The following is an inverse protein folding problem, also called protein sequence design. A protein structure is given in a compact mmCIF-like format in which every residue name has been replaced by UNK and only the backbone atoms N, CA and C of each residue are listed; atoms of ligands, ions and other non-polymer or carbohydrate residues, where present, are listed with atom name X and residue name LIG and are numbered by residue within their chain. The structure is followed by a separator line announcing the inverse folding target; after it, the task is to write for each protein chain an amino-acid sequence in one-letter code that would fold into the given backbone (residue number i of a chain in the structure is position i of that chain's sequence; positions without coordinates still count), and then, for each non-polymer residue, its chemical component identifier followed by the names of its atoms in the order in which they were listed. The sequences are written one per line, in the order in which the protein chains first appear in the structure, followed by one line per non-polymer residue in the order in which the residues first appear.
data_IF_961629114004
#
_entry.id   IF_961629114004
#
_cell.length_a   1.000
_cell.length_b   1.000
_cell.length_c   1.000
_cell.angle_alpha   90.00
_cell.angle_beta   90.00
_cell.angle_gamma   90.00
#
_symmetry.space_group_name_H-M   'P 1'
#
loop_
_entity.id
_entity.type
_entity.pdbx_description
1 polymer ?
#
# COMPACT_ATOMS: atom_id res chain seq x y z
N UNK A 1 -6.58 -16.27 -4.41
CA UNK A 1 -4.84 -16.81 -3.99
C UNK A 1 -3.89 -16.41 -2.95
N UNK A 2 -3.12 -17.30 -2.43
CA UNK A 2 -2.08 -17.18 -1.27
C UNK A 2 -1.62 -15.28 -1.55
N UNK A 3 -1.45 -14.37 -0.92
CA UNK A 3 -0.43 -13.27 -0.91
C UNK A 3 0.70 -13.42 -0.15
N UNK A 4 1.84 -12.39 0.00
CA UNK A 4 2.98 -12.48 0.58
C UNK A 4 2.79 -11.85 1.75
N UNK A 5 2.05 -10.87 1.42
CA UNK A 5 1.47 -10.04 2.66
C UNK A 5 0.19 -9.02 2.12
N UNK A 6 -0.45 -8.54 2.82
CA UNK A 6 -1.79 -8.30 3.18
C UNK A 6 -1.84 -7.37 3.96
N UNK A 7 -1.81 -6.03 4.10
CA UNK A 7 -2.03 -5.19 5.37
C UNK A 7 -3.52 -5.07 5.82
N UNK A 8 -4.44 -5.24 4.56
CA UNK A 8 -5.57 -5.09 4.73
C UNK A 8 -6.16 -6.55 5.73
N UNK A 9 -5.70 -7.49 4.75
CA UNK A 9 -5.84 -9.14 5.62
C UNK A 9 -5.56 -8.96 6.80
N UNK A 10 -4.24 -8.46 7.39
CA UNK A 10 -4.10 -8.73 8.40
C UNK A 10 -4.75 -7.84 9.54
N UNK A 11 -5.36 -7.05 9.11
CA UNK A 11 -6.59 -5.92 10.09
C UNK A 11 -7.22 -7.14 10.11
N UNK A 12 -8.19 -7.44 9.03
CA UNK A 12 -8.87 -8.18 9.22
C UNK A 12 -9.11 -9.35 10.13
N UNK A 13 -7.96 -10.20 9.82
CA UNK A 13 -7.52 -11.60 10.75
C UNK A 13 -7.34 -11.11 12.33
N UNK A 14 -7.12 -9.75 13.03
CA UNK A 14 -6.87 -9.59 14.03
C UNK A 14 -8.29 -9.09 14.33
N UNK A 15 -8.89 -8.33 13.88
CA UNK A 15 -10.68 -8.12 14.06
C UNK A 15 -11.36 -9.37 14.54
N UNK A 16 -11.15 -10.41 13.25
CA UNK A 16 -12.12 -11.48 13.49
C UNK A 16 -11.80 -12.15 14.60
N UNK A 17 -10.14 -12.78 14.93
CA UNK A 17 -9.86 -13.25 15.75
C UNK A 17 -10.68 -12.46 17.29
N UNK A 18 -10.65 -11.71 17.77
CA UNK A 18 -11.35 -10.76 18.71
C UNK A 18 -12.85 -11.23 19.24
N UNK A 19 -13.41 -10.19 17.93
CA UNK A 19 -14.78 -10.40 17.68
C UNK A 19 -15.29 -12.15 18.07
N UNK A 20 -14.53 -12.99 17.44
CA UNK A 20 -14.23 -14.34 17.78
C UNK A 20 -14.25 -14.56 19.07
N UNK A 21 -13.73 -13.38 20.07
CA UNK A 21 -12.86 -14.18 21.85
C UNK A 21 -12.02 -15.06 21.48
N UNK A 22 -11.48 -15.23 20.20
CA UNK A 22 -10.40 -16.58 20.23
C UNK A 22 -9.25 -16.03 20.92
N UNK A 23 -8.65 -15.00 21.08
CA UNK A 23 -7.49 -14.17 21.85
C UNK A 23 -8.15 -12.80 22.43
N UNK A 24 -7.04 -12.88 23.89
CA UNK A 24 -7.43 -11.81 24.76
C UNK A 24 -6.08 -11.02 24.29
N UNK A 25 -5.23 -11.36 23.62
CA UNK A 25 -3.77 -10.18 23.28
C UNK A 25 -4.37 -9.31 22.44
N UNK A 26 -4.03 -8.25 22.57
CA UNK A 26 -3.69 -7.03 21.23
C UNK A 26 -3.02 -7.45 20.42
N UNK A 27 -1.75 -7.51 20.63
CA UNK A 27 -1.20 -8.22 19.58
C UNK A 27 -1.04 -9.59 19.50
N UNK A 28 -1.08 -9.92 18.49
CA UNK A 28 -0.90 -11.35 17.45
C UNK A 28 0.09 -11.45 16.87
N UNK A 29 0.39 -12.76 16.79
CA UNK A 29 1.84 -13.04 16.40
C UNK A 29 0.92 -14.39 15.05
N UNK A 30 0.98 -13.15 13.67
CA UNK A 30 0.66 -14.23 12.63
C UNK A 30 1.74 -15.01 11.69
N UNK A 31 2.01 -16.10 11.46
CA UNK A 31 2.78 -16.34 10.16
C UNK A 31 2.42 -16.21 8.90
N UNK A 32 3.02 -15.90 8.19
CA UNK A 32 2.62 -15.48 7.03
C UNK A 32 4.04 -15.94 5.86
N UNK A 33 3.67 -15.87 4.59
CA UNK A 33 4.76 -16.96 3.33
C UNK A 33 6.30 -15.38 3.36
N UNK A 34 5.97 -13.82 3.88
CA UNK A 34 6.99 -13.49 3.77
C UNK A 34 7.37 -13.39 5.41
N UNK A 35 7.52 -13.92 5.90
CA UNK A 35 7.05 -14.34 7.85
C UNK A 35 6.59 -13.77 8.79
N UNK A 36 7.06 -13.51 9.82
CA UNK A 36 6.09 -13.56 11.29
C UNK A 36 5.82 -11.82 10.95
N UNK A 37 4.56 -11.96 10.91
CA UNK A 37 4.22 -10.72 11.33
C UNK A 37 3.23 -10.09 12.87
N UNK A 38 3.19 -9.24 13.47
CA UNK A 38 3.09 -8.64 14.93
C UNK A 38 1.90 -7.56 14.28
N UNK A 39 0.54 -7.81 14.18
CA UNK A 39 -0.57 -6.60 14.29
C UNK A 39 -0.85 -6.43 15.41
N UNK A 40 -1.50 -5.39 15.53
CA UNK A 40 -1.91 -5.20 17.17
C UNK A 40 -3.71 -4.52 16.86
N UNK A 41 -3.84 -4.47 17.81
CA UNK A 41 -5.62 -3.77 17.79
C UNK A 41 -5.66 -2.88 19.10
N UNK A 42 -5.83 -1.59 18.68
CA UNK A 42 -5.19 0.06 19.53
C UNK A 42 -6.26 -0.34 19.96
N UNK A 43 -6.17 0.75 21.14
CA UNK A 43 -7.89 1.40 22.10
C UNK A 43 -8.96 1.75 21.78
N UNK A 44 -8.84 2.40 19.86
CA UNK A 44 -9.61 3.09 19.65
C UNK A 44 -10.40 1.92 18.63
N UNK A 45 -9.94 0.69 18.73
CA UNK A 45 -10.50 -0.38 17.82
C UNK A 45 -9.61 -0.49 16.47
N UNK A 46 -8.67 0.52 16.48
CA UNK A 46 -7.69 0.39 14.42
C UNK A 46 -6.93 -0.76 15.00
N UNK A 47 -6.36 -1.10 13.80
CA UNK A 47 -5.51 -2.28 13.93
C UNK A 47 -4.47 -1.44 13.18
N UNK A 48 -3.16 -1.64 14.20
CA UNK A 48 -1.38 -0.95 13.30
C UNK A 48 -1.03 -2.14 12.76
N UNK A 49 -0.26 -2.49 11.90
CA UNK A 49 0.59 -3.10 11.12
C UNK A 49 1.96 -2.83 10.88
N UNK A 50 2.82 -3.38 11.35
CA UNK A 50 4.42 -2.89 10.70
C UNK A 50 4.89 -3.64 9.15
N UNK A 51 5.00 -2.95 8.57
CA UNK A 51 5.03 -2.61 7.02
C UNK A 51 6.26 -3.01 6.27
N UNK A 52 7.55 -3.17 7.95
CA UNK A 52 9.06 -3.11 7.13
C UNK A 52 9.50 -2.01 6.73
N UNK A 53 10.73 -1.65 6.31
CA UNK A 53 10.82 -0.89 6.20
C UNK A 53 11.01 -0.35 4.03
N UNK A 54 10.96 0.82 4.06
CA UNK A 54 10.82 0.98 2.34
C UNK A 54 12.09 0.73 1.93
N UNK A 55 11.93 0.86 0.59
CA UNK A 55 13.18 0.11 -0.26
C UNK A 55 13.28 1.24 -1.14
N UNK A 56 14.43 2.05 -1.26
CA UNK A 56 15.01 2.98 -2.58
C UNK A 56 15.82 2.57 -3.91
N UNK A 57 16.70 1.55 -3.24
CA UNK A 57 17.34 1.02 -4.31
C UNK A 57 16.94 0.21 -5.60
N UNK A 58 17.14 0.61 -6.69
CA UNK A 58 16.80 0.91 -7.70
C UNK A 58 17.10 -1.10 -8.40
N UNK A 59 17.57 -1.53 -7.87
CA UNK A 59 17.95 -3.47 -8.45
C UNK A 59 16.61 -3.94 -7.01
N UNK A 60 16.38 -3.00 -6.14
CA UNK A 60 15.71 -3.82 -4.80
C UNK A 60 13.89 -3.78 -5.22
N UNK A 61 14.08 -2.39 -5.95
CA UNK A 61 12.45 -2.33 -6.32
C UNK A 61 11.62 -3.07 -7.53
N UNK A 62 12.31 -3.70 -8.52
CA UNK A 62 12.93 -3.48 -9.67
C UNK A 62 12.70 -2.39 -10.45
N UNK A 63 13.37 -1.60 -10.49
CA UNK A 63 12.98 -0.15 -11.66
C UNK A 63 14.20 -0.42 -12.31
N UNK A 64 14.44 -0.20 -13.81
CA UNK A 64 15.39 -0.52 -14.86
C UNK A 64 15.93 1.18 -14.90
N UNK A 65 17.09 1.56 -13.70
CA UNK A 65 17.78 2.98 -14.28
C UNK A 65 19.08 2.73 -13.61
N UNK A 66 20.05 3.46 -13.70
CA UNK A 66 21.56 3.06 -13.69
C UNK A 66 21.67 3.95 -12.09
N UNK A 67 20.68 4.86 -11.44
CA UNK A 67 21.24 4.78 -10.00
C UNK A 67 19.90 5.55 -9.31
N UNK A 68 19.80 5.62 -7.78
CA UNK A 68 18.32 6.00 -7.37
C UNK A 68 18.09 7.37 -7.50
N UNK A 69 17.09 7.72 -7.43
CA UNK A 69 16.86 9.35 -7.52
C UNK A 69 15.52 9.66 -6.76
N UNK A 70 15.28 10.90 -6.38
CA UNK A 70 13.86 11.07 -5.75
C UNK A 70 12.79 11.51 -6.90
N UNK A 71 13.12 11.32 -8.64
CA UNK A 71 12.01 11.57 -9.13
C UNK A 71 12.21 11.03 -10.45
N UNK A 72 12.30 10.11 -11.30
CA UNK A 72 11.81 9.55 -12.04
C UNK A 72 11.08 9.83 -13.67
N UNK A 73 11.53 10.05 -14.49
CA UNK A 73 10.34 10.24 -15.88
C UNK A 73 10.47 9.43 -16.67
N UNK A 74 9.11 9.32 -17.43
CA UNK A 74 9.16 8.62 -18.46
C UNK A 74 8.26 9.42 -19.83
N UNK A 75 8.97 9.30 -21.05
CA UNK A 75 7.84 10.08 -22.08
C UNK A 75 7.28 9.07 -22.89
N UNK A 76 6.56 9.32 -22.51
CA UNK A 76 5.32 8.53 -23.57
C UNK A 76 4.04 8.86 -24.24
N UNK A 77 3.66 8.81 -25.34
CA UNK A 77 2.85 9.60 -26.24
C UNK A 77 2.44 11.27 -26.08
N UNK A 78 3.93 11.73 -26.24
CA UNK A 78 3.94 13.07 -26.50
C UNK A 78 3.45 13.55 -25.02
N UNK A 79 3.74 13.15 -23.76
CA UNK A 79 3.44 13.18 -22.58
C UNK A 79 4.71 13.01 -21.42
N UNK A 80 5.26 13.81 -20.53
CA UNK A 80 5.89 13.92 -19.42
C UNK A 80 5.73 13.15 -18.51
N UNK A 81 5.66 11.94 -17.94
CA UNK A 81 5.26 11.23 -16.80
C UNK A 81 6.05 10.76 -15.58
N UNK A 82 6.12 11.92 -14.29
CA UNK A 82 7.02 12.27 -13.69
C UNK A 82 6.63 10.99 -12.16
N UNK A 83 7.42 10.21 -11.73
CA UNK A 83 7.19 9.69 -10.47
C UNK A 83 8.11 9.23 -9.86
N UNK A 84 7.65 8.99 -8.42
CA UNK A 84 8.59 8.48 -7.58
C UNK A 84 8.64 6.85 -7.22
N UNK A 85 9.93 5.92 -6.73
CA UNK A 85 9.26 4.89 -7.05
C UNK A 85 10.26 4.41 -5.24
N UNK A 86 9.38 3.40 -5.07
CA UNK A 86 9.40 2.48 -4.02
C UNK A 86 9.26 1.51 -3.92
N UNK A 87 9.85 0.51 -2.69
CA UNK A 87 9.25 -0.70 -2.77
C UNK A 87 8.79 -0.86 -0.99
N UNK A 88 7.58 -1.30 -0.96
CA UNK A 88 7.16 -2.25 0.49
C UNK A 88 7.04 -3.33 0.38
N UNK A 89 7.93 -4.23 -0.05
CA UNK A 89 7.92 -5.65 0.06
C UNK A 89 7.13 -5.80 -2.00
N UNK A 90 6.51 -4.66 -2.33
CA UNK A 90 6.43 -4.90 -4.14
C UNK A 90 6.58 -3.16 -4.48
N UNK A 91 7.12 -3.67 -6.11
CA UNK A 91 7.58 -2.41 -6.50
C UNK A 91 6.00 -1.33 -6.50
N UNK A 92 5.94 0.13 -6.15
CA UNK A 92 5.69 1.25 -6.03
C UNK A 92 6.07 2.50 -7.54
N UNK A 93 5.29 3.37 -7.81
CA UNK A 93 5.38 4.19 -8.46
C UNK A 93 4.53 5.44 -8.57
N UNK A 94 4.90 6.39 -7.83
CA UNK A 94 4.13 7.41 -7.35
C UNK A 94 3.79 8.32 -7.85
N UNK A 95 2.57 9.29 -8.37
CA UNK A 95 2.58 9.86 -9.21
C UNK A 95 1.43 11.13 -8.40
N UNK A 96 2.48 12.70 -8.25
CA UNK A 96 1.58 13.55 -7.61
C UNK A 96 0.30 14.13 -8.69
N UNK A 97 -0.63 14.13 -8.12
CA UNK A 97 -1.85 13.90 -9.08
C UNK A 97 -2.40 15.79 -8.69
N UNK A 98 -2.53 16.45 -8.96
CA UNK A 98 -3.60 17.78 -8.73
C UNK A 98 -4.77 17.66 -8.68
N UNK A 99 -5.26 16.59 -9.12
CA UNK A 99 -7.24 16.63 -8.34
C UNK A 99 -7.09 15.42 -8.63
N UNK A 100 -7.21 14.32 -7.47
CA UNK A 100 -7.73 12.57 -7.96
C UNK A 100 -8.74 12.11 -8.27
N UNK A 101 -9.77 13.27 -8.91
CA UNK A 101 -10.99 12.70 -9.42
C UNK A 101 -10.70 12.90 -10.92
N UNK A 102 -9.55 13.49 -11.17
CA UNK A 102 -9.09 13.80 -12.77
C UNK A 102 -8.24 12.79 -13.07
N UNK A 103 -7.30 11.94 -12.03
CA UNK A 103 -6.16 11.61 -12.39
C UNK A 103 -6.33 10.32 -13.39
N UNK A 104 -5.81 10.25 -14.20
CA UNK A 104 -5.90 9.13 -15.81
C UNK A 104 -5.58 7.94 -14.98
N UNK A 105 -5.99 6.91 -13.55
CA UNK A 105 -5.60 6.06 -13.26
C UNK A 105 -5.40 4.79 -14.15
N UNK A 106 -6.61 4.49 -15.33
CA UNK A 106 -6.83 3.85 -16.03
C UNK A 106 -5.62 3.41 -17.13
N UNK A 107 -5.36 4.62 -17.45
CA UNK A 107 -4.72 4.90 -18.77
C UNK A 107 -3.18 5.04 -18.80
N UNK A 108 -2.92 5.65 -17.42
CA UNK A 108 -1.46 6.16 -17.17
C UNK A 108 -0.71 4.76 -16.40
N UNK A 109 -1.63 4.34 -15.27
CA UNK A 109 -1.81 2.81 -14.57
C UNK A 109 -1.05 1.76 -15.37
N UNK A 110 -2.01 1.46 -16.80
CA UNK A 110 -1.59 0.18 -17.35
C UNK A 110 -0.61 0.88 -18.35
N UNK A 111 -0.17 1.80 -18.25
CA UNK A 111 1.13 2.27 -18.99
C UNK A 111 2.49 2.11 -18.62
N UNK A 112 2.03 2.37 -17.58
CA UNK A 112 3.50 2.30 -16.14
C UNK A 112 3.48 0.99 -16.09
N UNK A 113 2.58 -0.20 -15.40
CA UNK A 113 2.14 -1.59 -15.12
C UNK A 113 3.45 -2.24 -16.03
N UNK A 114 2.90 -1.94 -17.65
CA UNK A 114 3.69 -2.86 -18.58
C UNK A 114 4.78 -2.46 -19.47
N UNK A 115 5.33 -1.13 -18.43
CA UNK A 115 6.44 -0.59 -19.29
C UNK A 115 7.94 -1.54 -18.85
N UNK A 116 9.01 -1.24 -19.76
CA UNK A 116 10.07 -2.04 -19.99
C UNK A 116 10.66 -1.41 -18.88
N UNK A 117 10.37 -0.35 -17.90
CA UNK A 117 11.23 0.15 -16.85
C UNK A 117 10.99 -0.56 -15.49
N UNK A 118 9.57 -1.48 -15.80
CA UNK A 118 9.77 -2.24 -14.52
C UNK A 118 9.75 -3.72 -14.79
N UNK A 119 10.54 -4.37 -14.99
CA UNK A 119 10.79 -5.58 -15.58
C UNK A 119 9.83 -6.65 -15.03
N UNK A 120 9.15 -6.02 -13.65
CA UNK A 120 8.33 -7.31 -12.56
C UNK A 120 6.89 -6.61 -12.54
N UNK A 121 6.51 -5.53 -13.46
CA UNK A 121 5.25 -5.06 -13.33
C UNK A 121 5.20 -3.60 -11.49
N UNK A 122 4.39 -3.08 -11.86
CA UNK A 122 4.43 -1.77 -11.23
C UNK A 122 3.12 -1.80 -10.62
N UNK A 123 3.16 -1.21 -8.97
CA UNK A 123 1.52 -1.21 -8.81
C UNK A 123 1.78 0.78 -8.99
N UNK A 124 0.68 1.45 -9.49
CA UNK A 124 1.24 2.85 -9.68
C UNK A 124 0.10 4.02 -9.05
N UNK A 125 0.34 4.55 -7.79
CA UNK A 125 -0.10 5.04 -6.73
C UNK A 125 -0.23 6.71 -7.91
N UNK A 126 -1.28 7.45 -7.41
CA UNK A 126 -2.17 8.74 -7.80
C UNK A 126 -2.62 9.30 -6.32
N UNK A 127 -1.53 10.33 -6.06
CA UNK A 127 -1.51 10.93 -4.93
C UNK A 127 -1.95 12.42 -5.27
N UNK A 128 -2.78 12.24 -4.51
CA UNK A 128 -2.80 14.26 -4.07
C UNK A 128 -2.57 14.92 -2.36
N UNK A 129 -1.73 16.05 -2.56
CA UNK A 129 -1.96 16.30 -1.26
C UNK A 129 -2.89 17.28 -0.82
N UNK A 130 -3.15 17.08 0.25
CA UNK A 130 -4.60 18.03 1.09
C UNK A 130 -3.57 19.04 2.00
N UNK A 131 -2.86 18.23 2.56
CA UNK A 131 -2.11 19.02 3.58
C UNK A 131 -1.02 18.42 3.83
N UNK A 132 0.07 18.38 4.35
CA UNK A 132 1.87 18.07 5.04
C UNK A 132 1.09 16.65 5.84
N UNK A 133 -0.02 16.92 5.92
CA UNK A 133 -0.27 15.42 7.48
C UNK A 133 -1.78 14.48 6.67
N UNK A 134 -2.04 14.94 5.24
CA UNK A 134 -3.30 13.85 4.52
C UNK A 134 -2.70 14.64 2.78
N UNK A 135 -3.78 13.29 2.33
CA UNK A 135 -3.34 12.85 0.42
C UNK A 135 -4.87 12.24 0.56
N UNK A 136 -4.97 12.26 -0.81
CA UNK A 136 -6.27 11.68 -1.40
C UNK A 136 -5.01 10.69 -2.15
N UNK A 137 -5.88 9.43 -2.36
CA UNK A 137 -4.55 8.14 -3.14
C UNK A 137 -6.20 7.38 -4.01
N UNK A 138 -5.66 7.30 -4.99
CA UNK A 138 -5.83 6.09 -6.01
C UNK A 138 -5.07 5.56 -6.59
N UNK A 139 -5.31 3.83 -6.74
CA UNK A 139 -3.95 2.56 -7.01
C UNK A 139 -4.41 2.09 -8.29
N UNK A 140 -3.58 2.17 -9.35
CA UNK A 140 -3.69 0.86 -10.21
C UNK A 140 -3.04 -0.06 -9.68
N UNK A 141 -3.61 -1.31 -9.14
CA UNK A 141 -2.63 -2.10 -8.64
C UNK A 141 -2.06 -3.70 -10.00
N UNK A 142 -1.03 -3.82 -9.43
CA UNK A 142 -0.58 -4.97 -10.76
C UNK A 142 -1.12 -6.27 -10.91
N UNK A 143 -1.81 -6.09 -12.08
CA UNK A 143 -2.46 -7.39 -12.62
C UNK A 143 -4.10 -7.21 -11.97
N UNK A 144 -4.29 -6.30 -10.81
CA UNK A 144 -5.74 -6.26 -10.59
C UNK A 144 -6.86 -5.13 -11.55
N UNK A 145 -5.92 -4.54 -11.88
CA UNK A 145 -6.11 -2.73 -11.80
C UNK A 145 -6.73 -1.77 -11.00
N UNK A 146 -7.79 -0.82 -11.16
CA UNK A 146 -7.96 -0.10 -10.18
C UNK A 146 -8.76 -0.52 -9.16
N UNK A 147 -8.07 -0.36 -7.99
CA UNK A 147 -8.97 -0.97 -6.67
C UNK A 147 -9.08 0.03 -5.88
N UNK A 148 -10.16 -0.20 -4.38
CA UNK A 148 -10.66 0.80 -3.76
C UNK A 148 -9.95 1.06 -3.00
N UNK A 149 -8.63 0.41 -2.33
CA UNK A 149 -7.92 0.41 -1.39
C UNK A 149 -6.41 -0.39 -1.49
N UNK A 150 -5.30 0.31 -1.64
CA UNK A 150 -3.94 -0.85 -1.69
C UNK A 150 -3.39 -0.18 -0.14
N UNK A 151 -3.27 -1.37 0.95
CA UNK A 151 -2.17 -0.72 1.70
C UNK A 151 -0.75 -0.35 1.74
N UNK A 152 -0.10 -1.02 0.57
CA UNK A 152 1.24 -0.92 0.01
C UNK A 152 1.42 0.07 -0.80
N UNK A 153 0.53 0.74 -1.54
CA UNK A 153 0.12 1.28 -2.26
C UNK A 153 0.33 3.09 -1.17
N UNK A 154 -0.69 2.97 -0.12
CA UNK A 154 -0.48 4.38 0.79
C UNK A 154 1.06 3.85 1.37
N UNK A 155 1.56 3.53 2.30
CA UNK A 155 2.61 3.32 2.72
C UNK A 155 3.62 3.96 1.57
N UNK A 156 3.42 3.37 0.37
CA UNK A 156 4.45 3.55 -0.49
C UNK A 156 4.76 5.58 -1.06
N UNK A 157 3.09 6.07 -1.06
CA UNK A 157 2.65 7.10 -1.36
C UNK A 157 3.60 8.09 0.04
N UNK A 158 3.00 7.83 1.02
CA UNK A 158 4.04 8.50 2.16
C UNK A 158 5.11 8.79 2.19
N UNK A 159 5.46 7.37 2.14
CA UNK A 159 6.83 7.43 2.32
C UNK A 159 7.64 8.22 1.54
N UNK A 160 7.39 8.06 -0.27
CA UNK A 160 7.62 8.51 -0.85
C UNK A 160 7.76 10.69 -0.77
N UNK A 161 6.04 10.94 -0.27
CA UNK A 161 6.02 12.33 -0.44
C UNK A 161 7.11 12.81 1.31
N UNK A 162 7.29 12.02 2.36
CA UNK A 162 7.93 12.58 3.24
C UNK A 162 9.41 12.88 2.90
N UNK A 163 10.04 11.67 1.83
CA UNK A 163 11.60 11.49 1.53
C UNK A 163 11.57 12.92 0.82
N UNK A 164 10.47 13.11 -0.07
CA UNK A 164 10.84 14.38 -0.95
C UNK A 164 10.59 15.74 -0.27
N UNK A 165 10.05 15.52 1.17
CA UNK A 165 9.64 16.92 2.07
C UNK A 165 8.55 17.37 1.73
N UNK A 166 7.46 16.96 1.45
CA UNK A 166 6.27 16.84 0.84
C UNK A 166 5.65 16.94 1.99
N UNK A 167 5.36 16.01 2.92
CA UNK A 167 4.27 15.00 4.06
C UNK A 167 5.26 14.77 4.94
N UNK A 168 4.78 15.19 6.19
CA UNK A 168 5.18 14.85 7.59
C UNK A 168 4.50 13.53 8.08
N UNK A 169 4.85 13.13 9.24
CA UNK A 169 4.62 11.46 9.76
C UNK A 169 3.67 12.43 10.81
N UNK A 170 2.75 11.51 11.59
CA UNK A 170 1.81 10.58 10.92
C UNK A 170 1.03 11.53 9.40
N UNK A 171 0.62 10.48 8.44
CA UNK A 171 0.10 11.50 7.39
C UNK A 171 -1.71 10.19 7.36
N UNK A 172 -2.47 10.98 7.10
CA UNK A 172 -3.75 10.41 6.76
C UNK A 172 -3.76 10.02 5.19
N UNK A 173 -4.56 9.02 4.81
CA UNK A 173 -4.47 8.60 3.72
C UNK A 173 -6.15 8.55 3.33
N UNK A 174 -6.58 8.91 2.56
CA UNK A 174 -8.05 8.90 1.96
C UNK A 174 -8.36 8.35 0.55
N UNK A 175 -8.80 6.46 0.61
CA UNK A 175 -8.67 6.08 -0.51
C UNK A 175 -10.20 6.04 -0.41
N UNK A 176 -10.42 5.27 -1.74
CA UNK A 176 -12.03 4.90 -1.86
C UNK A 176 -12.43 3.90 -0.77
N UNK A 177 -11.52 3.06 -0.93
CA UNK A 177 -12.04 2.10 0.43
C UNK A 177 -11.98 2.27 2.10
N UNK A 178 -11.65 3.56 2.28
CA UNK A 178 -11.47 4.09 3.97
C UNK A 178 -10.01 5.49 4.07
N UNK A 179 -10.19 5.42 5.42
CA UNK A 179 -8.82 5.73 5.57
C UNK A 179 -7.93 5.16 5.95
N UNK A 180 -7.05 5.30 6.09
CA UNK A 180 -5.45 5.02 6.67
C UNK A 180 -4.61 5.88 7.19
N UNK A 181 -4.07 5.36 8.20
CA UNK A 181 -2.85 6.58 8.87
C UNK A 181 -1.59 5.56 8.93
N UNK A 182 -0.57 6.50 8.19
CA UNK A 182 0.79 6.62 7.72
C UNK A 182 1.69 6.70 9.03
N UNK A 183 2.51 6.26 9.33
CA UNK A 183 3.76 6.44 10.45
C UNK A 183 4.66 5.70 9.97
N UNK A 184 5.56 6.70 9.76
CA UNK A 184 7.43 6.58 9.04
C UNK A 184 8.21 7.73 9.46
N UNK A 185 9.14 7.41 10.23
CA UNK A 185 10.32 8.26 11.09
C UNK A 185 11.68 8.36 10.32
N UNK A 186 11.46 7.66 8.91
CA UNK A 186 12.42 8.44 7.87
C UNK A 186 13.61 7.24 8.07
N UNK A 187 14.58 7.25 6.80
CA UNK A 187 15.53 6.50 6.50
C UNK A 187 15.18 4.77 6.48
N UNK A 188 16.07 4.00 7.39
CA UNK A 188 15.78 2.79 7.12
C UNK A 188 14.69 2.44 8.55
N UNK A 189 13.57 3.53 9.04
CA UNK A 189 12.83 2.96 10.22
C UNK A 189 11.89 2.27 9.90
N UNK A 190 11.08 1.51 10.16
CA UNK A 190 10.07 0.49 9.86
C UNK A 190 8.81 1.51 9.86
N UNK A 191 7.92 1.18 8.47
CA UNK A 191 6.48 1.98 7.99
C UNK A 191 5.41 1.39 8.99
N UNK A 192 4.66 2.06 9.65
CA UNK A 192 3.02 1.33 10.16
C UNK A 192 2.44 2.18 9.37
N UNK A 193 1.28 0.93 9.41
CA UNK A 193 -0.48 0.95 8.66
C UNK A 193 -1.14 1.29 9.39
N UNK A 194 -1.95 1.55 10.07
CA UNK A 194 -2.92 1.73 11.17
C UNK A 194 -3.94 2.23 10.11
N UNK A 195 -4.94 1.55 10.56
CA UNK A 195 -6.56 1.50 9.98
C UNK A 195 -7.58 0.50 10.32
N UNK A 196 -8.87 0.91 10.20
CA UNK A 196 -10.30 0.21 10.49
C UNK A 196 -10.08 -0.99 10.01
N UNK A 197 -11.09 -2.24 10.94
CA UNK A 197 -11.63 -3.22 10.02
C UNK A 197 -12.83 -3.53 10.97
N UNK A 198 -14.61 -4.06 9.68
CA UNK A 198 -15.14 -3.94 10.79
C UNK A 198 -16.17 -5.53 9.57
N UNK A 199 -16.64 -6.47 10.57
CA UNK A 199 -17.44 -7.17 10.37
C UNK A 199 -18.62 -6.74 9.48
N UNK A 200 -18.76 -7.17 8.82
CA UNK A 200 -19.72 -6.60 7.40
C UNK A 200 -21.28 -7.44 7.62
N UNK A 201 -21.54 -8.75 7.51
CA UNK A 201 -22.15 -10.24 7.21
C UNK A 201 -21.60 -11.65 7.96
N UNK A 202 -22.24 -12.01 8.32
CA UNK A 202 -22.26 -13.63 8.61
C UNK A 202 -22.72 -14.68 7.54
N UNK A 203 -22.54 -15.86 6.98
CA UNK A 203 -22.74 -16.75 5.86
C UNK A 203 -22.49 -18.13 5.93
N UNK A 204 -23.21 -18.77 5.94
CA UNK A 204 -22.73 -20.23 5.62
C UNK A 204 -22.48 -20.52 4.29
N UNK A 205 -21.84 -21.13 3.69
CA UNK A 205 -21.46 -21.60 2.60
C UNK A 205 -21.30 -23.39 2.74
N UNK A 206 -22.28 -23.87 2.02
CA UNK A 206 -21.92 -25.52 1.49
C UNK A 206 -20.58 -25.78 0.72
N UNK A 207 -19.03 -26.07 1.58
CA UNK A 207 -17.89 -26.25 0.47
C UNK A 207 -18.19 -27.78 0.07
N UNK A 208 -19.14 -28.66 -0.57
CA UNK A 208 -19.83 -29.48 -1.41
C UNK A 208 -18.26 -30.78 -1.27
N UNK A 209 -18.04 -31.80 0.06
CA UNK A 209 -16.98 -32.56 0.01
C UNK A 209 -16.54 -32.67 -1.06
N UNK A 210 -15.15 -32.25 -1.01
CA UNK A 210 -14.54 -32.30 -2.31
C UNK A 210 -13.98 -33.88 -1.65
N UNK A 211 -14.54 -35.15 -2.89
CA UNK A 211 -13.61 -36.34 -3.10
C UNK A 211 -11.90 -36.27 -3.63
N UNK A 212 -11.07 -36.63 -2.12
CA UNK A 212 -9.52 -36.74 -2.16
C UNK A 212 -9.69 -37.67 -3.91
#
# INVERSE_FOLDING_TARGET
GEVNQCGNGARCFVTFVHDKKLTNKDEIIVETRSGIIKPKLEANGSVSVNMGPPIFNPIKIPISVPKENNKYSLDVNDRRIEFGAVSMGNPHAVIIAKNIDDAPVETVGRLLENNELFPERVNVNFMEIRSRESVNLRVWERGAGETLSCGTGACASVVFGIKVGLLDSPCKVFTRGGELTIFWEGGESDVYLCGSAQSVFEGEIDVGGGTQ
#
